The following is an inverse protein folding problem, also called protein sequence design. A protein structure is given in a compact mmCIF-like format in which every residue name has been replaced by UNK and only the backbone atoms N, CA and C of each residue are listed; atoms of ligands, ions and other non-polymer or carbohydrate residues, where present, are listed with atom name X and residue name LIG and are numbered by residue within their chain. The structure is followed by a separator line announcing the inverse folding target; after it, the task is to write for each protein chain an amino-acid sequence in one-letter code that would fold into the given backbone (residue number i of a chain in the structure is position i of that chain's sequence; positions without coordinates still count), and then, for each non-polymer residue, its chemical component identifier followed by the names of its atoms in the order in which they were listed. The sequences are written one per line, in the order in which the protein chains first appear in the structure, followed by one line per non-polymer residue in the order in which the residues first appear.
data_IF_476480905534
#
_entry.id   IF_476480905534
#
_cell.length_a   1.000
_cell.length_b   1.000
_cell.length_c   1.000
_cell.angle_alpha   90.00
_cell.angle_beta   90.00
_cell.angle_gamma   90.00
#
_symmetry.space_group_name_H-M   'P 1'
#
loop_
_entity.id
_entity.type
_entity.pdbx_description
1 polymer ?
#
# COMPACT_ATOMS: atom_id res chain seq x y z
N UNK A 1 -17.71 9.66 -41.61
CA UNK A 1 -16.77 10.02 -40.60
C UNK A 1 -17.65 9.65 -39.23
N UNK A 2 -17.13 8.43 -38.68
CA UNK A 2 -17.57 7.90 -37.41
C UNK A 2 -17.40 8.87 -36.09
N UNK A 3 -18.26 9.29 -35.64
CA UNK A 3 -18.34 10.75 -34.74
C UNK A 3 -17.77 9.74 -33.16
N UNK A 4 -16.94 10.34 -33.28
CA UNK A 4 -15.69 9.47 -31.95
C UNK A 4 -16.28 9.92 -30.84
N UNK A 5 -16.52 11.32 -30.90
CA UNK A 5 -16.89 12.04 -29.22
C UNK A 5 -18.18 10.64 -28.61
N UNK A 6 -19.06 10.05 -29.27
CA UNK A 6 -19.56 8.93 -27.99
C UNK A 6 -18.28 8.10 -27.16
N UNK A 7 -17.06 7.76 -28.50
CA UNK A 7 -16.20 6.77 -27.62
C UNK A 7 -15.41 7.21 -26.87
N UNK A 8 -14.83 8.44 -27.24
CA UNK A 8 -14.15 9.08 -26.47
C UNK A 8 -15.12 8.84 -24.49
N UNK A 9 -16.06 9.54 -24.92
CA UNK A 9 -16.39 9.51 -23.48
C UNK A 9 -16.78 8.66 -22.53
N UNK A 10 -16.88 7.55 -23.50
CA UNK A 10 -17.17 5.73 -22.73
C UNK A 10 -16.26 5.35 -22.20
N UNK A 11 -15.25 6.21 -23.09
CA UNK A 11 -13.62 6.04 -22.68
C UNK A 11 -13.01 6.09 -22.00
N UNK A 12 -13.34 7.58 -21.43
CA UNK A 12 -13.26 8.46 -20.33
C UNK A 12 -13.86 7.88 -19.03
N UNK A 13 -14.95 7.67 -18.77
CA UNK A 13 -16.10 7.18 -18.16
C UNK A 13 -15.58 5.81 -17.39
N UNK A 14 -14.90 4.58 -18.16
CA UNK A 14 -14.19 3.92 -18.14
C UNK A 14 -12.80 3.73 -17.46
N UNK A 15 -12.60 4.81 -17.96
CA UNK A 15 -10.96 5.03 -16.73
C UNK A 15 -11.17 5.42 -15.70
N UNK A 16 -12.10 6.07 -15.68
CA UNK A 16 -12.78 7.05 -14.26
C UNK A 16 -13.20 5.70 -13.24
N UNK A 17 -14.10 5.10 -13.85
CA UNK A 17 -14.67 4.07 -13.07
C UNK A 17 -13.63 3.37 -12.50
N UNK A 18 -12.47 3.03 -13.59
CA UNK A 18 -11.39 1.77 -13.07
C UNK A 18 -10.41 2.30 -12.23
N UNK A 19 -10.50 3.88 -12.32
CA UNK A 19 -9.24 4.61 -10.89
C UNK A 19 -10.33 4.54 -9.56
N UNK A 20 -11.79 4.40 -9.31
CA UNK A 20 -12.76 4.61 -8.21
C UNK A 20 -12.39 3.35 -8.02
N UNK A 21 -12.64 2.06 -8.83
CA UNK A 21 -12.17 0.90 -8.23
C UNK A 21 -11.24 0.51 -7.93
N UNK A 22 -10.18 0.26 -8.26
CA UNK A 22 -8.46 0.78 -7.80
C UNK A 22 -8.37 1.53 -6.78
N UNK A 23 -9.09 2.67 -6.29
CA UNK A 23 -9.03 3.43 -4.78
C UNK A 23 -9.95 2.48 -3.82
N UNK A 24 -10.93 2.13 -4.49
CA UNK A 24 -11.69 0.88 -3.50
C UNK A 24 -10.50 -0.51 -3.08
N UNK A 25 -9.95 -0.81 -3.74
CA UNK A 25 -8.89 -2.30 -3.78
C UNK A 25 -7.91 -1.95 -3.18
N UNK A 26 -7.71 -0.76 -2.28
CA UNK A 26 -6.51 -0.65 -1.84
C UNK A 26 -5.99 -1.28 -0.65
N UNK A 27 -5.50 -2.14 -0.48
CA UNK A 27 -5.25 -2.94 0.99
C UNK A 27 -4.54 -1.85 1.96
N UNK A 28 -5.08 -2.43 3.60
CA UNK A 28 -4.67 -1.10 4.18
C UNK A 28 -4.40 -1.89 5.34
N UNK A 29 -2.97 -1.66 6.14
CA UNK A 29 -2.56 -2.49 7.40
C UNK A 29 -1.87 -1.66 8.30
N UNK A 30 -2.11 -2.09 9.21
CA UNK A 30 -1.57 -1.50 11.08
C UNK A 30 -0.45 -2.69 11.35
N UNK A 31 0.47 -3.32 11.33
CA UNK A 31 1.11 -3.98 11.57
C UNK A 31 2.82 -4.19 11.70
N UNK A 32 3.08 -4.96 12.24
CA UNK A 32 4.76 -4.69 12.62
C UNK A 32 5.41 -5.61 11.62
N UNK A 33 6.95 -4.95 10.95
CA UNK A 33 7.43 -5.38 9.57
C UNK A 33 8.43 -6.25 10.22
N UNK A 34 7.68 -7.51 9.41
CA UNK A 34 8.69 -9.31 9.29
C UNK A 34 9.91 -9.04 8.78
N UNK A 35 10.02 -8.51 7.73
CA UNK A 35 10.79 -8.95 7.09
C UNK A 35 11.52 -7.49 6.00
N UNK A 36 12.69 -7.25 6.15
CA UNK A 36 12.95 -5.86 5.26
C UNK A 36 14.08 -6.22 3.99
N UNK A 37 13.54 -6.55 2.58
CA UNK A 37 14.18 -6.58 1.63
C UNK A 37 14.67 -5.63 0.76
N UNK A 38 15.39 -5.62 -0.19
CA UNK A 38 15.31 -4.87 -1.59
C UNK A 38 15.56 -5.84 -2.85
N UNK A 39 14.33 -5.04 -3.68
CA UNK A 39 14.48 -5.66 -5.22
C UNK A 39 15.94 -5.39 -5.99
N UNK A 40 16.17 -6.21 -7.13
CA UNK A 40 17.39 -6.16 -7.88
C UNK A 40 17.38 -4.67 -8.39
N UNK A 41 16.20 -4.03 -8.56
CA UNK A 41 16.17 -2.47 -9.08
C UNK A 41 16.06 -1.60 -8.08
N UNK A 42 16.53 -1.94 -6.61
CA UNK A 42 17.22 -1.14 -5.29
C UNK A 42 15.53 -0.19 -5.04
N UNK A 43 14.70 -1.15 -5.55
CA UNK A 43 13.34 -0.58 -4.33
C UNK A 43 13.26 -1.34 -3.10
N UNK A 44 12.88 -0.53 -1.90
CA UNK A 44 12.45 -1.07 -0.93
C UNK A 44 11.39 -2.64 -0.58
N UNK A 45 11.28 -3.90 0.07
CA UNK A 45 10.07 -4.51 0.10
C UNK A 45 9.88 -4.34 1.42
N UNK A 46 8.84 -4.14 1.95
CA UNK A 46 8.36 -4.59 3.05
C UNK A 46 7.72 -5.90 3.89
N UNK A 47 7.54 -6.87 4.03
CA UNK A 47 6.85 -7.95 4.55
C UNK A 47 6.40 -8.21 5.98
N UNK A 48 4.95 -7.69 5.76
CA UNK A 48 3.80 -8.08 6.97
C UNK A 48 3.16 -8.61 7.18
N UNK A 49 2.89 -9.65 8.16
CA UNK A 49 1.89 -10.81 8.64
C UNK A 49 0.90 -9.40 9.26
N UNK A 50 -0.64 -10.21 8.62
CA UNK A 50 -1.63 -9.73 9.25
C UNK A 50 -2.63 -11.26 9.42
N UNK A 51 -2.87 -11.70 10.48
CA UNK A 51 -3.51 -13.00 11.11
C UNK A 51 -2.78 -13.98 9.94
N UNK A 52 -3.09 -14.70 9.27
CA UNK A 52 -2.51 -15.75 8.74
C UNK A 52 -2.17 -15.48 7.28
N UNK A 53 -2.07 -14.19 7.10
CA UNK A 53 -1.77 -13.83 5.69
C UNK A 53 -0.36 -13.40 5.72
N UNK A 54 0.65 -13.29 4.79
CA UNK A 54 1.55 -12.38 4.49
C UNK A 54 1.27 -11.10 3.26
N UNK A 55 2.03 -10.05 3.59
CA UNK A 55 1.44 -9.43 2.23
C UNK A 55 3.00 -8.84 1.50
N UNK A 56 3.42 -8.92 0.68
CA UNK A 56 4.70 -8.10 0.64
C UNK A 56 4.30 -6.86 -0.30
N UNK A 57 4.66 -5.75 0.57
CA UNK A 57 4.97 -4.38 -0.18
C UNK A 57 6.02 -3.77 -0.50
N UNK A 58 5.69 -3.10 -2.07
CA UNK A 58 6.80 -2.36 -2.37
C UNK A 58 6.99 -1.25 -2.55
N UNK A 59 8.04 -0.64 -1.90
CA UNK A 59 8.45 0.76 -1.77
C UNK A 59 9.40 1.28 -3.20
N UNK A 60 8.87 2.23 -4.28
CA UNK A 60 9.42 2.47 -5.45
C UNK A 60 10.50 3.67 -4.85
N UNK A 61 11.77 3.59 -5.51
CA UNK A 61 12.79 4.56 -5.13
C UNK A 61 12.31 6.04 -5.51
N UNK A 62 11.13 5.81 -6.71
CA UNK A 62 10.61 7.03 -6.96
C UNK A 62 9.75 7.98 -6.11
N UNK A 63 9.10 7.03 -5.07
CA UNK A 63 8.97 7.81 -4.26
C UNK A 63 9.37 7.81 -2.96
N UNK A 64 10.18 9.53 -2.75
CA UNK A 64 11.50 9.86 -1.82
C UNK A 64 10.60 9.82 -0.53
N UNK A 65 9.62 10.44 -0.27
CA UNK A 65 9.44 10.35 1.05
C UNK A 65 9.40 9.11 1.57
N UNK A 66 8.89 8.30 1.24
CA UNK A 66 8.17 7.23 1.41
C UNK A 66 9.60 6.26 1.74
N UNK A 67 10.18 6.25 0.54
CA UNK A 67 11.38 5.50 0.31
C UNK A 67 12.61 5.49 1.25
N UNK A 68 12.62 6.78 1.90
CA UNK A 68 13.30 7.61 3.05
C UNK A 68 12.97 7.01 4.38
N UNK A 69 11.61 7.28 4.52
CA UNK A 69 10.96 6.22 5.46
C UNK A 69 11.59 4.86 5.66
N UNK A 70 10.87 3.88 4.43
CA UNK A 70 10.98 2.79 4.60
C UNK A 70 12.73 2.47 4.76
N UNK A 71 13.34 3.53 4.42
CA UNK A 71 14.98 2.98 4.98
C UNK A 71 15.02 3.07 6.38
N UNK A 72 14.59 4.31 7.07
CA UNK A 72 14.37 4.35 8.13
C UNK A 72 14.04 3.60 8.69
N UNK A 73 13.18 2.68 8.67
CA UNK A 73 12.47 1.16 9.37
C UNK A 73 13.49 0.13 9.57
N UNK A 74 13.02 -0.19 10.69
CA UNK A 74 13.78 -1.68 11.05
C UNK A 74 12.51 -2.43 11.65
N UNK A 75 13.13 -3.67 11.44
CA UNK A 75 12.31 -5.19 11.82
C UNK A 75 11.45 -5.00 13.04
N UNK A 76 10.31 -5.41 13.32
CA UNK A 76 9.58 -4.86 14.84
C UNK A 76 8.71 -3.56 14.05
N UNK A 77 9.03 -2.60 13.85
CA UNK A 77 8.85 -1.62 14.15
C UNK A 77 7.32 -1.56 13.31
N UNK A 78 6.31 -0.67 14.10
CA UNK A 78 4.85 -1.18 14.06
C UNK A 78 4.28 0.75 12.70
N UNK A 79 3.92 -0.05 11.43
CA UNK A 79 3.97 0.75 10.08
C UNK A 79 2.39 0.95 9.99
N UNK A 80 2.16 1.82 9.55
CA UNK A 80 0.29 1.91 9.12
C UNK A 80 1.09 2.06 7.41
N UNK A 81 0.64 1.02 6.84
CA UNK A 81 0.96 0.91 5.41
C UNK A 81 -0.64 0.97 4.18
N UNK A 82 -0.52 1.38 3.21
CA UNK A 82 -1.56 1.36 2.25
C UNK A 82 -0.72 1.15 0.85
N UNK A 83 -1.56 0.47 0.40
CA UNK A 83 -1.03 0.22 -1.00
C UNK A 83 -1.55 -0.64 -2.44
N UNK A 84 -1.43 -0.27 -3.52
CA UNK A 84 -2.50 -0.72 -4.76
C UNK A 84 -1.83 -2.28 -5.50
N UNK A 85 -2.66 -3.23 -5.13
CA UNK A 85 -2.19 -4.54 -6.06
C UNK A 85 -2.15 -4.47 -7.56
N UNK A 86 -1.01 -3.96 -8.24
CA UNK A 86 -0.30 -4.47 -9.58
C UNK A 86 0.34 -5.38 -9.34
N UNK A 87 0.40 -5.41 -11.21
CA UNK A 87 0.41 -6.63 -11.62
C UNK A 87 1.88 -7.41 -11.20
N UNK A 88 1.63 -8.85 -9.92
CA UNK A 88 2.75 -9.35 -9.25
C UNK A 88 2.90 -8.36 -7.76
N UNK A 89 2.74 -7.63 -7.90
CA UNK A 89 3.35 -7.08 -6.43
C UNK A 89 2.34 -5.59 -6.01
N UNK A 90 2.40 -5.50 -4.62
CA UNK A 90 1.48 -4.44 -3.93
C UNK A 90 2.50 -3.15 -3.91
N UNK A 91 1.92 -1.95 -4.61
CA UNK A 91 2.94 -1.09 -4.63
C UNK A 91 2.12 0.19 -3.38
N UNK A 92 3.31 0.05 -2.32
CA UNK A 92 2.90 1.15 -1.51
C UNK A 92 2.73 2.29 -2.08
N UNK A 93 1.74 3.28 -1.28
CA UNK A 93 0.93 4.40 -1.95
C UNK A 93 0.97 5.48 -0.94
N UNK A 94 1.43 4.58 1.09
CA UNK A 94 1.24 5.46 1.70
C UNK A 94 1.98 4.68 3.13
N UNK A 95 2.71 5.40 3.28
CA UNK A 95 3.45 4.63 4.79
C UNK A 95 3.52 5.94 5.04
N UNK A 96 3.56 5.54 6.94
CA UNK A 96 3.77 5.81 8.34
C UNK A 96 4.09 4.88 8.97
N UNK A 97 5.29 5.74 9.95
CA UNK A 97 6.04 4.50 11.41
C UNK A 97 4.66 4.88 12.70
N UNK A 98 4.59 3.86 13.52
CA UNK A 98 3.60 4.53 14.48
C UNK A 98 4.69 4.10 15.72
N UNK A 99 4.64 5.46 16.34
CA UNK A 99 5.53 5.26 17.57
C UNK A 99 5.00 4.88 18.66
N UNK A 100 3.73 4.98 19.03
CA UNK A 100 3.00 4.27 19.90
C UNK A 100 2.63 2.82 19.23
N UNK A 101 3.16 1.76 20.06
CA UNK A 101 3.42 0.08 19.65
C UNK A 101 1.83 -0.12 19.11
N UNK A 102 1.54 -0.99 18.11
CA UNK A 102 0.20 -1.27 17.86
C UNK A 102 -0.36 -2.07 19.25
N UNK A 103 -1.46 -1.91 19.94
CA UNK A 103 -2.03 -1.92 20.88
C UNK A 103 -2.98 -3.06 20.60
N UNK A 104 -2.95 -4.19 20.87
CA UNK A 104 -3.30 -5.60 20.67
C UNK A 104 -4.23 -5.71 21.92
N UNK A 105 -5.11 -4.94 21.86
CA UNK A 105 -6.30 -4.11 22.64
C UNK A 105 -7.92 -4.15 22.64
N UNK A 106 -8.27 -5.57 22.68
CA UNK A 106 -10.17 -5.51 22.04
C UNK A 106 -10.02 -4.50 22.83
N UNK A 107 -11.33 -3.40 22.04
CA UNK A 107 -12.04 -2.85 21.97
C UNK A 107 -12.44 -3.07 23.44
N UNK A 108 -12.35 -2.21 24.77
CA UNK A 108 -13.03 -2.23 25.96
C UNK A 108 -14.35 -1.09 25.83
N UNK A 109 -15.09 -2.05 25.66
CA UNK A 109 -16.16 -1.20 25.46
C UNK A 109 -16.50 0.05 26.74
N UNK A 110 -16.68 0.72 26.96
CA UNK A 110 -16.74 2.00 28.37
C UNK A 110 -18.43 1.28 28.87
N UNK A 111 -18.28 0.57 30.04
CA UNK A 111 -19.76 0.59 30.83
C UNK A 111 -20.03 1.24 31.63
#
# INVERSE_FOLDING_TARGET
MIDTTLIDRLTVLANKERKIKEFKRRLRLKEKIIEKGTTPKGNITLKIRKDDHEYKFTVLKSHQERFALAEKLKMNNSVSIEGISRFRMIICTRLKALEKGIQDGKQTKLS
#
